data_IF_371735303600
#
_entry.id   IF_371735303600
#
_cell.length_a   1.000
_cell.length_b   1.000
_cell.length_c   1.000
_cell.angle_alpha   90.00
_cell.angle_beta   90.00
_cell.angle_gamma   90.00
#
_symmetry.space_group_name_H-M   'P 1'
#
loop_
_entity.id
_entity.type
_entity.pdbx_description
1 polymer ?
#
# COMPACT_ATOMS: atom_id res chain seq x y z
N UNK A 1 16.29 -49.50 -39.14
CA UNK A 1 15.85 -48.50 -39.35
C UNK A 1 16.47 -46.73 -38.95
N UNK A 2 16.02 -45.81 -38.97
CA UNK A 2 16.76 -44.45 -38.92
C UNK A 2 16.50 -43.84 -37.37
N UNK A 3 16.79 -43.19 -36.84
CA UNK A 3 16.56 -42.43 -35.44
C UNK A 3 16.05 -41.30 -35.97
N UNK A 4 14.21 -40.91 -35.78
CA UNK A 4 13.34 -39.43 -35.90
C UNK A 4 14.39 -38.39 -34.89
N UNK A 5 15.26 -38.52 -33.94
CA UNK A 5 15.89 -37.36 -33.22
C UNK A 5 17.20 -37.06 -34.17
N UNK A 6 18.01 -37.89 -34.46
CA UNK A 6 19.72 -38.02 -34.61
C UNK A 6 20.13 -38.49 -36.35
N UNK A 7 18.77 -39.01 -36.92
CA UNK A 7 19.02 -39.46 -38.21
C UNK A 7 19.88 -41.15 -38.55
N UNK A 8 20.69 -41.38 -37.32
CA UNK A 8 21.47 -42.38 -37.06
C UNK A 8 20.93 -43.74 -37.36
N UNK A 9 21.60 -44.74 -38.28
CA UNK A 9 21.16 -46.09 -38.31
C UNK A 9 21.10 -46.66 -37.27
N UNK A 10 19.90 -47.65 -36.99
CA UNK A 10 19.45 -48.36 -36.17
C UNK A 10 19.63 -50.02 -36.49
N UNK A 11 20.11 -50.85 -35.41
CA UNK A 11 19.82 -52.17 -35.63
C UNK A 11 18.41 -52.35 -35.56
N UNK A 12 18.48 -53.92 -35.80
CA UNK A 12 17.18 -54.35 -35.47
C UNK A 12 17.06 -54.93 -34.63
N UNK A 13 15.58 -54.36 -33.85
CA UNK A 13 15.24 -54.89 -32.14
C UNK A 13 15.48 -54.38 -31.53
N UNK A 14 16.90 -53.18 -31.48
CA UNK A 14 17.14 -52.07 -30.72
C UNK A 14 15.85 -51.41 -30.15
N UNK A 15 15.66 -51.10 -28.38
CA UNK A 15 14.47 -50.19 -28.20
C UNK A 15 15.14 -48.78 -28.10
N UNK A 16 16.39 -48.35 -28.17
CA UNK A 16 16.83 -47.08 -27.55
C UNK A 16 17.54 -46.57 -28.71
N UNK A 17 18.06 -45.53 -29.12
CA UNK A 17 19.07 -45.04 -30.09
C UNK A 17 20.68 -45.46 -29.36
N UNK A 18 21.58 -46.22 -29.67
CA UNK A 18 22.75 -46.20 -29.52
C UNK A 18 23.67 -44.92 -29.35
N UNK A 19 23.79 -43.97 -30.39
CA UNK A 19 24.03 -42.71 -30.43
C UNK A 19 23.78 -41.52 -29.42
N UNK A 20 21.98 -41.19 -29.85
CA UNK A 20 21.59 -40.19 -28.50
C UNK A 20 20.83 -40.48 -27.51
N UNK A 21 20.54 -42.08 -27.22
CA UNK A 21 20.27 -42.04 -25.74
C UNK A 21 18.39 -42.33 -26.80
N UNK A 22 17.88 -41.62 -27.31
CA UNK A 22 16.22 -41.52 -26.85
C UNK A 22 15.70 -43.19 -27.40
N UNK A 23 14.77 -43.34 -26.53
CA UNK A 23 13.82 -44.26 -26.39
C UNK A 23 12.96 -44.55 -27.76
N UNK A 24 12.69 -45.39 -28.56
CA UNK A 24 12.54 -45.50 -29.76
C UNK A 24 11.08 -46.21 -29.49
N UNK A 25 9.79 -45.36 -29.55
CA UNK A 25 8.58 -45.84 -29.24
C UNK A 25 8.34 -46.63 -30.54
N UNK A 26 7.74 -48.07 -30.47
CA UNK A 26 7.46 -49.11 -31.44
C UNK A 26 6.03 -48.79 -31.76
N UNK A 27 5.30 -48.22 -30.82
CA UNK A 27 3.59 -48.73 -30.52
C UNK A 27 3.13 -47.17 -30.57
N UNK A 28 2.41 -46.66 -31.74
CA UNK A 28 1.97 -45.55 -31.50
C UNK A 28 0.72 -45.12 -30.37
N UNK A 29 1.07 -44.05 -29.80
CA UNK A 29 -0.09 -43.69 -28.81
C UNK A 29 -1.74 -43.86 -29.71
N UNK A 30 -2.48 -45.34 -28.87
CA UNK A 30 -3.66 -45.48 -29.04
C UNK A 30 -4.68 -43.95 -28.21
N UNK A 31 -4.83 -43.07 -29.39
CA UNK A 31 -6.23 -42.29 -28.68
C UNK A 31 -7.71 -43.08 -29.04
N UNK A 32 -8.05 -43.33 -28.37
CA UNK A 32 -10.07 -44.30 -28.20
C UNK A 32 -10.63 -42.96 -28.93
N UNK A 33 -10.41 -41.80 -29.89
CA UNK A 33 -11.49 -41.35 -30.17
C UNK A 33 -10.96 -41.88 -31.47
N UNK A 34 -10.14 -42.15 -32.40
CA UNK A 34 -10.05 -42.48 -33.85
C UNK A 34 -11.01 -43.28 -33.86
N UNK A 35 -11.84 -44.35 -33.23
CA UNK A 35 -12.59 -45.41 -33.76
C UNK A 35 -14.02 -45.07 -33.89
N UNK A 36 -14.39 -43.77 -33.98
CA UNK A 36 -15.72 -43.33 -34.23
C UNK A 36 -15.51 -42.62 -35.94
N UNK A 37 -15.20 -43.13 -36.71
CA UNK A 37 -15.26 -43.10 -38.05
C UNK A 37 -16.17 -44.09 -38.59
N UNK A 38 -16.69 -44.56 -38.57
CA UNK A 38 -17.10 -45.91 -39.37
C UNK A 38 -18.12 -45.27 -40.82
N UNK A 39 -17.83 -45.57 -41.77
CA UNK A 39 -17.74 -45.97 -43.04
C UNK A 39 -17.67 -44.92 -44.22
N UNK A 40 -16.79 -45.45 -44.66
CA UNK A 40 -16.66 -45.73 -46.16
C UNK A 40 -15.24 -45.59 -46.83
N UNK A 41 -14.82 -47.30 -47.00
CA UNK A 41 -14.00 -47.31 -48.13
C UNK A 41 -14.37 -47.59 -49.42
N UNK A 42 -13.82 -47.91 -50.63
CA UNK A 42 -12.60 -47.28 -51.58
C UNK A 42 -12.86 -46.51 -52.95
N UNK A 43 -11.70 -46.23 -53.22
CA UNK A 43 -11.19 -46.41 -54.66
C UNK A 43 -10.54 -45.70 -55.28
N UNK A 44 -9.17 -45.79 -55.16
CA UNK A 44 -8.24 -46.37 -55.88
C UNK A 44 -7.43 -45.48 -56.64
N UNK A 45 -6.40 -45.63 -56.87
CA UNK A 45 -5.15 -44.21 -57.60
C UNK A 45 -5.80 -44.44 -59.15
N UNK A 46 -5.18 -43.87 -59.98
CA UNK A 46 -3.64 -43.06 -60.88
C UNK A 46 -3.12 -42.32 -61.28
N UNK A 47 -1.85 -41.73 -61.56
CA UNK A 47 -1.43 -40.69 -62.24
C UNK A 47 -1.03 -40.25 -63.47
N UNK A 48 -0.25 -39.12 -63.53
CA UNK A 48 0.31 -38.52 -64.71
C UNK A 48 -0.31 -38.08 -66.26
N UNK A 49 0.32 -36.28 -66.34
CA UNK A 49 1.14 -36.04 -67.21
C UNK A 49 -0.17 -35.77 -68.52
N UNK A 50 0.62 -34.77 -69.26
CA UNK A 50 0.52 -34.18 -70.22
C UNK A 50 -0.77 -33.05 -71.46
N UNK A 51 -0.02 -32.90 -71.92
CA UNK A 51 -0.12 -31.17 -72.76
C UNK A 51 -1.12 -31.14 -74.03
N UNK A 52 -1.61 -30.40 -74.71
CA UNK A 52 -1.96 -30.17 -75.91
C UNK A 52 -3.23 -29.49 -76.37
N UNK A 53 -3.40 -28.78 -76.53
CA UNK A 53 -4.28 -28.19 -77.52
C UNK A 53 -5.41 -28.27 -78.51
N UNK A 54 -6.27 -27.36 -78.60
CA UNK A 54 -6.92 -26.56 -80.14
C UNK A 54 -8.45 -27.50 -80.21
N UNK A 55 -9.43 -26.41 -80.09
CA UNK A 55 -10.63 -25.90 -80.75
C UNK A 55 -11.41 -26.72 -80.92
N UNK A 56 -12.93 -26.16 -80.75
CA UNK A 56 -13.64 -25.30 -80.89
C UNK A 56 -15.06 -25.35 -80.23
N UNK A 57 -15.81 -24.19 -79.97
CA UNK A 57 -16.93 -23.57 -80.40
C UNK A 57 -17.22 -22.04 -79.37
N UNK A 58 -18.10 -21.27 -79.89
CA UNK A 58 -17.91 -19.89 -79.45
C UNK A 58 -19.47 -19.56 -79.88
N UNK A 59 -20.80 -18.73 -79.44
CA UNK A 59 -20.36 -17.81 -78.44
C UNK A 59 -21.01 -17.39 -77.47
N UNK A 60 -20.65 -16.97 -76.04
CA UNK A 60 -20.62 -15.35 -75.60
C UNK A 60 -22.45 -14.61 -75.07
N UNK A 61 -22.48 -14.21 -74.07
CA UNK A 61 -21.74 -13.67 -72.69
C UNK A 61 -22.42 -14.91 -71.71
N UNK A 62 -21.57 -14.75 -70.34
CA UNK A 62 -21.21 -13.97 -69.33
C UNK A 62 -22.88 -13.35 -68.84
N UNK A 63 -23.64 -12.92 -67.56
CA UNK A 63 -22.60 -12.52 -66.10
C UNK A 63 -23.13 -13.60 -65.09
N UNK A 64 -22.96 -13.47 -63.77
CA UNK A 64 -21.85 -12.93 -62.95
C UNK A 64 -21.74 -13.68 -61.41
N UNK A 65 -20.44 -14.47 -60.83
CA UNK A 65 -20.33 -14.32 -59.37
C UNK A 65 -21.64 -15.24 -58.39
N UNK A 66 -21.27 -16.72 -58.34
CA UNK A 66 -22.13 -17.10 -57.09
C UNK A 66 -21.40 -16.62 -56.32
N UNK A 67 -22.20 -15.94 -55.50
CA UNK A 67 -22.00 -14.99 -53.94
C UNK A 67 -22.12 -16.54 -53.09
N UNK A 68 -21.07 -16.63 -52.09
CA UNK A 68 -21.37 -17.66 -50.95
C UNK A 68 -22.57 -17.09 -49.82
N UNK A 69 -23.83 -17.70 -50.15
CA UNK A 69 -24.93 -16.91 -49.71
C UNK A 69 -24.80 -16.88 -48.01
N UNK A 70 -24.01 -16.53 -47.14
CA UNK A 70 -24.08 -16.12 -45.75
C UNK A 70 -25.22 -16.25 -45.17
N UNK A 71 -25.79 -16.60 -44.56
CA UNK A 71 -27.14 -16.65 -44.20
C UNK A 71 -27.23 -15.78 -42.96
N UNK A 72 -28.25 -14.74 -42.73
CA UNK A 72 -28.33 -14.07 -41.84
C UNK A 72 -28.27 -14.90 -40.51
N UNK A 73 -28.86 -16.04 -40.54
CA UNK A 73 -29.02 -17.19 -39.33
C UNK A 73 -27.63 -17.57 -39.27
N UNK A 74 -26.73 -17.63 -39.77
CA UNK A 74 -25.38 -18.14 -39.85
C UNK A 74 -24.39 -17.25 -38.75
N UNK A 75 -24.80 -15.78 -39.11
CA UNK A 75 -24.18 -14.70 -38.44
C UNK A 75 -24.62 -14.81 -37.52
N UNK A 76 -26.13 -14.56 -36.76
CA UNK A 76 -27.03 -14.32 -36.01
C UNK A 76 -26.63 -15.53 -34.64
N UNK A 77 -26.32 -16.79 -35.91
CA UNK A 77 -25.61 -18.04 -34.45
C UNK A 77 -24.44 -17.65 -34.21
N UNK A 78 -23.26 -17.42 -34.97
CA UNK A 78 -22.13 -17.01 -34.88
C UNK A 78 -22.07 -15.53 -33.67
N UNK A 79 -22.81 -14.57 -33.93
CA UNK A 79 -22.95 -13.54 -32.91
C UNK A 79 -23.44 -14.27 -30.97
N UNK A 80 -24.62 -14.95 -31.15
CA UNK A 80 -24.79 -15.81 -29.98
C UNK A 80 -23.87 -16.65 -29.70
N UNK A 81 -23.21 -17.35 -29.94
CA UNK A 81 -22.09 -18.42 -29.58
C UNK A 81 -20.78 -16.96 -28.81
N UNK A 82 -20.33 -16.48 -30.41
CA UNK A 82 -19.21 -15.44 -29.22
C UNK A 82 -19.97 -14.58 -28.08
N UNK A 83 -20.84 -14.51 -27.77
CA UNK A 83 -21.72 -13.61 -26.76
C UNK A 83 -21.96 -14.67 -25.41
N UNK A 84 -22.23 -15.76 -25.64
CA UNK A 84 -21.91 -16.49 -24.75
C UNK A 84 -20.68 -16.89 -24.62
N UNK A 85 -19.52 -17.29 -25.24
CA UNK A 85 -17.91 -17.17 -25.06
C UNK A 85 -17.49 -15.54 -24.12
N UNK A 86 -18.00 -14.71 -24.66
CA UNK A 86 -17.90 -13.34 -23.69
C UNK A 86 -18.18 -13.64 -22.56
N UNK A 87 -19.82 -13.80 -22.21
CA UNK A 87 -19.85 -13.94 -20.84
C UNK A 87 -19.56 -15.11 -19.72
N UNK A 88 -19.23 -16.19 -20.69
CA UNK A 88 -18.65 -17.09 -20.12
C UNK A 88 -17.08 -16.35 -19.32
N UNK A 89 -16.11 -16.04 -20.72
CA UNK A 89 -15.06 -15.53 -19.75
C UNK A 89 -15.45 -14.51 -18.59
N UNK A 90 -16.33 -13.31 -19.04
CA UNK A 90 -16.81 -12.52 -17.71
C UNK A 90 -17.14 -12.92 -16.21
N UNK A 91 -17.36 -14.50 -16.87
CA UNK A 91 -18.14 -15.21 -15.28
C UNK A 91 -16.54 -15.93 -14.74
N UNK A 92 -16.01 -16.03 -16.04
CA UNK A 92 -14.70 -17.00 -15.34
C UNK A 92 -13.64 -15.95 -14.42
N UNK A 93 -13.83 -14.76 -15.18
CA UNK A 93 -12.58 -13.92 -14.49
C UNK A 93 -13.60 -13.54 -13.06
N UNK A 94 -14.55 -13.25 -13.09
CA UNK A 94 -15.63 -13.26 -11.85
C UNK A 94 -15.06 -13.81 -10.87
N UNK A 95 -15.35 -15.10 -10.77
CA UNK A 95 -14.99 -16.35 -10.35
C UNK A 95 -13.57 -16.53 -9.97
N UNK A 96 -12.64 -16.20 -10.81
CA UNK A 96 -11.30 -16.49 -10.00
C UNK A 96 -11.16 -14.78 -9.36
N UNK A 97 -11.77 -13.64 -9.69
CA UNK A 97 -11.61 -12.44 -8.56
C UNK A 97 -12.06 -12.57 -7.13
N UNK A 98 -13.55 -13.57 -7.17
CA UNK A 98 -14.01 -13.50 -5.50
C UNK A 98 -13.05 -14.39 -4.71
N UNK A 99 -12.46 -15.41 -5.61
CA UNK A 99 -11.69 -16.40 -5.13
C UNK A 99 -10.41 -15.47 -4.53
N UNK A 100 -9.93 -14.64 -4.89
CA UNK A 100 -8.90 -13.74 -4.46
C UNK A 100 -9.34 -12.65 -3.51
N UNK A 101 -10.25 -11.60 -3.55
CA UNK A 101 -11.16 -10.96 -2.60
C UNK A 101 -11.40 -11.29 -1.14
N UNK A 102 -11.89 -12.48 -1.08
CA UNK A 102 -12.34 -13.42 0.53
C UNK A 102 -11.08 -14.22 0.48
N UNK A 103 -9.85 -13.82 0.59
CA UNK A 103 -8.88 -14.85 1.07
C UNK A 103 -8.22 -13.63 1.61
N UNK A 104 -7.91 -14.01 3.44
CA UNK A 104 -6.65 -13.10 4.20
C UNK A 104 -5.31 -12.93 3.22
N UNK A 105 -5.01 -14.24 3.60
CA UNK A 105 -3.55 -13.99 3.17
C UNK A 105 -3.19 -13.74 2.01
N UNK A 106 -4.22 -13.69 0.76
CA UNK A 106 -3.76 -12.83 -0.79
C UNK A 106 -4.11 -11.70 -0.25
N UNK A 107 -4.57 -11.27 0.17
CA UNK A 107 -4.86 -9.63 0.46
C UNK A 107 -4.03 -8.83 1.23
N UNK A 108 -3.53 -9.68 2.16
CA UNK A 108 -2.63 -8.98 3.39
C UNK A 108 -1.23 -9.03 2.55
N UNK A 109 -0.99 -10.06 2.06
CA UNK A 109 0.57 -10.34 1.02
C UNK A 109 0.53 -9.20 -0.05
N UNK A 110 -0.19 -9.00 -0.43
CA UNK A 110 -0.40 -7.60 -1.46
C UNK A 110 -0.59 -6.67 -1.03
N UNK A 111 -1.53 -6.53 0.19
CA UNK A 111 -0.77 -5.16 1.02
C UNK A 111 0.54 -4.54 1.15
N UNK A 112 1.43 -5.98 1.51
CA UNK A 112 2.75 -6.10 1.86
C UNK A 112 3.75 -6.05 0.80
N UNK A 113 3.02 -6.80 -0.56
CA UNK A 113 3.62 -6.05 -1.95
C UNK A 113 3.82 -4.52 -2.54
N UNK A 114 2.86 -3.96 -1.96
CA UNK A 114 2.66 -2.89 -2.07
C UNK A 114 3.41 -1.87 -1.45
N UNK A 115 3.23 -2.27 0.18
CA UNK A 115 3.82 -1.35 0.91
C UNK A 115 5.77 -1.57 0.83
N UNK A 116 5.98 -2.45 0.34
CA UNK A 116 7.52 -2.73 0.34
C UNK A 116 7.64 -2.23 -1.36
N UNK A 117 6.92 -1.45 -1.92
CA UNK A 117 7.29 -0.78 -3.37
C UNK A 117 6.83 0.67 -3.02
N UNK A 118 6.69 1.32 -1.78
CA UNK A 118 6.48 2.37 -1.43
C UNK A 118 4.93 2.95 -2.38
N UNK A 119 4.06 2.02 -2.74
CA UNK A 119 2.82 2.59 -2.84
C UNK A 119 1.95 2.93 -2.34
N UNK A 120 1.61 3.33 -1.24
CA UNK A 120 1.04 3.25 -0.15
C UNK A 120 -0.66 3.51 -0.61
N UNK A 121 -0.96 4.06 -1.46
CA UNK A 121 -2.27 4.26 -1.85
C UNK A 121 -2.72 2.86 -2.93
N UNK A 122 -1.98 1.99 -3.24
CA UNK A 122 -2.00 1.11 -3.36
C UNK A 122 -2.63 0.06 -2.61
N UNK A 123 -2.18 0.18 -1.89
CA UNK A 123 -1.81 -1.08 -0.74
C UNK A 123 -3.26 -0.76 0.17
N UNK A 124 -3.38 0.48 0.53
CA UNK A 124 -4.71 0.76 1.45
C UNK A 124 -6.01 -0.12 0.68
N UNK A 125 -6.68 -0.81 -0.36
CA UNK A 125 -7.87 -1.33 -0.86
C UNK A 125 -7.09 -2.91 0.14
N UNK A 126 -6.07 -3.45 -0.65
CA UNK A 126 -5.95 -4.61 0.31
C UNK A 126 -5.77 -4.93 1.52
N UNK A 127 -4.82 -4.12 2.08
CA UNK A 127 -4.90 -4.27 3.61
C UNK A 127 -6.13 -3.88 4.36
N UNK A 128 -7.11 -2.75 3.64
CA UNK A 128 -8.88 -2.74 4.34
C UNK A 128 -9.58 -4.11 3.89
N UNK A 129 -9.33 -4.67 2.59
CA UNK A 129 -10.03 -5.72 2.74
C UNK A 129 -9.01 -7.48 3.61
N UNK A 130 -7.86 -7.11 3.86
CA UNK A 130 -7.44 -8.00 4.90
C UNK A 130 -8.53 -8.32 6.23
N UNK A 131 -8.18 -6.75 6.62
CA UNK A 131 -8.90 -6.34 7.74
C UNK A 131 -10.38 -6.71 7.77
N UNK A 132 -10.96 -6.13 7.15
CA UNK A 132 -12.76 -6.91 6.68
C UNK A 132 -13.12 -8.25 7.00
N UNK A 133 -12.55 -9.34 6.01
CA UNK A 133 -11.77 -10.66 6.47
C UNK A 133 -11.53 -11.06 7.89
N UNK A 134 -10.88 -10.23 8.74
CA UNK A 134 -10.57 -10.90 9.97
C UNK A 134 -11.62 -10.52 11.34
N UNK A 135 -12.85 -10.38 11.27
CA UNK A 135 -13.90 -9.60 11.69
C UNK A 135 -14.67 -10.92 12.29
N UNK A 136 -14.18 -12.49 11.72
CA UNK A 136 -14.83 -13.52 12.00
C UNK A 136 -14.01 -14.44 12.10
N UNK A 137 -12.85 -14.13 12.82
CA UNK A 137 -11.75 -15.26 13.05
C UNK A 137 -11.25 -14.52 14.61
N UNK A 138 -11.28 -15.88 15.63
CA UNK A 138 -10.88 -15.89 16.41
C UNK A 138 -9.35 -15.94 16.88
N UNK A 139 -8.73 -14.98 17.51
CA UNK A 139 -7.28 -14.41 17.54
C UNK A 139 -6.88 -13.42 16.47
N UNK A 140 -7.56 -12.44 16.42
CA UNK A 140 -7.28 -10.75 15.88
C UNK A 140 -5.66 -11.31 15.49
N UNK A 141 -5.12 -10.60 14.05
CA UNK A 141 -4.00 -10.51 13.38
C UNK A 141 -4.52 -8.99 13.36
N UNK A 142 -2.90 -8.07 14.31
CA UNK A 142 -2.88 -7.09 13.72
C UNK A 142 -2.18 -6.57 12.91
N UNK A 143 -1.26 -7.11 12.05
CA UNK A 143 -0.79 -6.73 11.42
C UNK A 143 -0.91 -5.96 9.99
N UNK A 144 -2.61 -6.28 9.64
CA UNK A 144 -3.21 -5.28 8.56
C UNK A 144 -3.58 -3.33 9.13
N UNK A 145 -3.35 -3.62 10.47
CA UNK A 145 -4.10 -2.17 11.15
C UNK A 145 -2.44 -1.47 11.64
N UNK A 146 -1.05 -2.48 11.63
CA UNK A 146 0.04 -1.81 11.85
C UNK A 146 0.22 -1.50 10.39
N UNK A 147 0.31 -1.62 9.45
CA UNK A 147 0.85 -1.64 8.06
C UNK A 147 -0.37 -0.47 7.22
N UNK A 148 -1.91 -0.38 7.47
CA UNK A 148 -2.72 0.88 7.56
C UNK A 148 -2.11 1.67 8.03
N UNK A 149 -1.82 2.04 9.25
CA UNK A 149 -0.88 3.14 10.10
C UNK A 149 -0.13 3.57 9.40
N UNK A 150 0.91 2.43 9.57
CA UNK A 150 2.54 3.05 8.83
C UNK A 150 1.84 3.76 6.72
N UNK A 151 0.82 2.76 6.31
CA UNK A 151 0.56 3.50 4.93
C UNK A 151 0.44 4.96 4.77
N UNK A 152 -0.92 5.18 6.05
CA UNK A 152 -1.76 6.62 6.49
C UNK A 152 -0.55 7.73 6.88
N UNK A 153 0.64 7.33 7.94
CA UNK A 153 1.53 8.79 8.16
C UNK A 153 2.33 8.88 6.63
N UNK A 154 2.84 7.82 6.14
CA UNK A 154 2.96 8.04 4.53
C UNK A 154 2.37 9.07 3.89
N UNK A 155 0.62 9.16 3.86
CA UNK A 155 -0.10 10.16 3.38
C UNK A 155 -0.57 10.97 3.81
N UNK A 156 -0.02 11.48 5.40
CA UNK A 156 0.30 12.79 6.08
C UNK A 156 -1.58 12.58 6.46
N UNK A 157 -2.10 11.29 6.25
CA UNK A 157 -3.32 11.19 6.86
C UNK A 157 -3.35 10.85 8.41
N UNK A 158 -3.00 11.58 9.14
CA UNK A 158 -2.61 11.26 10.42
C UNK A 158 -3.64 10.68 11.88
N UNK A 159 -4.44 11.14 11.41
CA UNK A 159 -6.09 11.11 12.50
C UNK A 159 -6.18 9.42 12.21
N UNK A 160 -6.37 8.99 10.48
CA UNK A 160 -6.42 8.04 10.03
C UNK A 160 -5.12 6.60 10.84
N UNK A 161 -4.20 7.25 10.53
CA UNK A 161 -3.25 6.23 11.19
C UNK A 161 -3.28 6.08 12.43
N UNK A 162 -3.77 7.22 13.49
CA UNK A 162 -3.54 7.29 15.35
C UNK A 162 -4.91 5.96 15.05
N UNK A 163 -5.99 5.97 14.38
CA UNK A 163 -7.49 5.17 14.60
C UNK A 163 -6.75 4.15 14.32
N UNK A 164 -5.86 3.42 13.08
CA UNK A 164 -5.40 1.82 13.26
C UNK A 164 -4.47 1.29 14.00
N UNK A 165 -4.22 2.53 14.74
CA UNK A 165 -2.81 2.12 16.09
C UNK A 165 -3.57 1.67 17.19
N UNK A 166 -4.84 2.57 17.32
CA UNK A 166 -6.07 2.52 18.70
C UNK A 166 -6.72 1.49 18.83
N UNK A 167 -7.08 1.15 17.16
CA UNK A 167 -7.65 -0.58 16.79
C UNK A 167 -7.22 -1.55 16.97
N UNK A 168 -5.50 -1.38 16.67
CA UNK A 168 -4.65 -2.60 16.59
C UNK A 168 -4.74 -2.92 17.92
N UNK A 169 -4.24 -1.85 19.31
CA UNK A 169 -3.98 -1.80 20.79
C UNK A 169 -5.57 -2.51 21.11
N UNK A 170 -6.67 -2.05 21.11
CA UNK A 170 -8.25 -2.93 20.86
C UNK A 170 -7.95 -4.01 20.65
N UNK A 171 -7.88 -4.96 19.84
CA UNK A 171 -7.64 -6.08 18.94
C UNK A 171 -7.03 -6.91 20.21
N UNK A 172 -5.69 -6.43 20.42
CA UNK A 172 -4.64 -7.54 21.27
C UNK A 172 -4.81 -7.13 22.04
N UNK A 173 -5.36 -5.88 22.49
CA UNK A 173 -5.60 -6.54 24.35
C UNK A 173 -7.07 -7.17 24.36
N UNK A 174 -8.00 -7.38 23.69
CA UNK A 174 -9.16 -8.17 23.83
C UNK A 174 -8.76 -9.13 23.22
N UNK A 175 -7.77 -9.77 22.69
CA UNK A 175 -7.26 -11.38 22.34
C UNK A 175 -6.28 -11.50 23.53
N UNK A 176 -5.23 -10.93 23.74
CA UNK A 176 -4.23 -11.84 24.33
C UNK A 176 -3.83 -10.81 25.59
N UNK A 177 -4.79 -9.35 26.06
CA UNK A 177 -4.50 -8.93 27.30
C UNK A 177 -2.61 -8.09 27.81
N UNK A 178 -2.51 -8.33 28.71
CA UNK A 178 -1.00 -7.39 28.87
C UNK A 178 0.00 -8.22 28.27
N UNK A 179 0.07 -9.50 27.72
CA UNK A 179 0.90 -10.45 27.26
C UNK A 179 1.20 -9.95 25.73
N UNK A 180 2.22 -10.42 25.05
CA UNK A 180 2.93 -10.83 23.98
C UNK A 180 3.25 -9.61 22.81
N UNK A 181 2.46 -8.31 22.31
CA UNK A 181 2.98 -7.65 21.61
C UNK A 181 2.36 -6.17 22.39
N UNK A 182 1.44 -6.05 23.17
CA UNK A 182 0.57 -4.99 23.62
C UNK A 182 1.77 -3.53 23.82
N UNK A 183 2.43 -3.98 24.68
CA UNK A 183 3.82 -3.22 25.45
C UNK A 183 4.19 -2.40 24.09
N UNK A 184 4.46 -2.91 22.87
CA UNK A 184 5.35 -2.78 21.44
C UNK A 184 4.30 -1.88 20.98
N UNK A 185 3.32 -2.02 20.51
CA UNK A 185 1.96 -1.46 20.36
C UNK A 185 1.78 0.00 20.58
N UNK A 186 1.75 -0.13 22.09
CA UNK A 186 1.80 1.68 22.42
C UNK A 186 3.26 2.29 22.37
N UNK A 187 4.41 1.56 22.42
CA UNK A 187 5.36 2.40 22.26
C UNK A 187 5.36 2.67 20.35
N UNK A 188 5.18 1.80 19.68
CA UNK A 188 4.85 2.37 17.93
C UNK A 188 3.96 3.56 18.21
N UNK A 189 2.81 3.64 18.83
CA UNK A 189 1.86 4.71 18.99
C UNK A 189 2.32 5.25 19.43
N UNK A 190 3.92 5.84 20.61
CA UNK A 190 4.23 7.44 21.21
C UNK A 190 4.63 7.23 19.72
N UNK A 191 6.07 6.63 19.21
CA UNK A 191 6.98 7.31 17.94
C UNK A 191 5.90 7.44 17.14
N UNK A 192 4.56 7.51 16.31
CA UNK A 192 4.12 7.95 15.50
C UNK A 192 3.05 9.30 15.84
N UNK A 193 2.88 9.87 17.39
CA UNK A 193 2.31 10.68 17.69
C UNK A 193 3.18 11.88 18.01
N UNK A 194 4.84 11.07 17.54
CA UNK A 194 5.65 12.04 18.03
C UNK A 194 6.18 12.40 16.08
N UNK A 195 6.59 11.45 15.32
CA UNK A 195 6.43 12.13 13.97
C UNK A 195 5.14 12.95 13.38
N UNK A 196 3.90 12.40 13.87
CA UNK A 196 2.68 12.97 13.20
C UNK A 196 2.36 14.66 13.87
N UNK A 197 2.75 15.02 15.04
CA UNK A 197 3.35 16.35 15.96
C UNK A 197 1.92 16.14 16.37
N UNK A 198 1.05 14.83 16.84
CA UNK A 198 -0.01 15.05 18.04
C UNK A 198 0.36 14.70 19.00
N UNK A 199 1.60 15.22 19.55
CA UNK A 199 2.04 14.82 20.99
C UNK A 199 1.32 15.21 22.28
N UNK A 200 0.07 16.23 21.69
CA UNK A 200 -0.46 16.90 22.70
C UNK A 200 -1.88 15.65 23.41
N UNK A 201 -1.67 14.28 22.71
CA UNK A 201 -2.70 13.14 23.23
C UNK A 201 -1.59 12.02 23.86
N UNK A 202 -0.21 12.26 24.20
CA UNK A 202 0.07 11.22 25.30
C UNK A 202 -0.55 11.09 26.35
N UNK A 203 -0.73 12.80 27.06
CA UNK A 203 -1.36 12.50 28.36
C UNK A 203 -2.65 11.41 28.93
N UNK A 204 -3.39 11.63 27.48
CA UNK A 204 -4.57 10.94 27.89
C UNK A 204 -4.52 9.65 27.37
N UNK A 205 -4.08 9.15 26.27
CA UNK A 205 -3.39 7.82 26.19
C UNK A 205 -2.94 7.00 27.45
N UNK A 206 -2.05 7.69 27.77
CA UNK A 206 -1.29 7.01 29.03
C UNK A 206 -2.72 7.08 30.76
N UNK A 207 -3.08 7.90 30.44
CA UNK A 207 -4.44 8.19 31.62
C UNK A 207 -5.43 6.84 31.63
N UNK A 208 -5.74 6.60 30.16
CA UNK A 208 -6.34 5.45 28.89
C UNK A 208 -6.31 3.72 29.30
N UNK A 209 -4.44 4.13 29.66
CA UNK A 209 -3.80 2.56 29.72
C UNK A 209 -4.36 1.55 31.13
N UNK A 210 -5.68 1.04 30.60
CA UNK A 210 -5.62 -0.01 31.91
C UNK A 210 -4.64 -0.91 32.18
N UNK A 211 -3.57 -0.87 31.82
CA UNK A 211 -2.03 -2.16 32.39
C UNK A 211 -1.12 -0.93 33.13
N UNK A 212 -1.14 -0.83 34.63
CA UNK A 212 -0.27 -0.10 35.10
C UNK A 212 0.80 -0.56 35.03
N UNK A 213 1.15 -1.89 34.40
CA UNK A 213 3.00 -2.20 34.18
C UNK A 213 3.34 -1.86 32.35
N UNK A 214 2.51 -1.53 32.29
CA UNK A 214 2.82 -0.82 30.54
C UNK A 214 2.63 0.80 31.21
N UNK A 215 1.62 1.37 31.76
CA UNK A 215 1.41 2.73 31.84
C UNK A 215 2.73 3.28 32.48
N UNK A 216 3.37 2.90 33.32
CA UNK A 216 4.61 3.20 34.17
C UNK A 216 5.88 3.08 33.12
N UNK A 217 6.07 2.39 31.97
CA UNK A 217 6.68 2.34 31.10
C UNK A 217 6.71 3.65 29.91
N UNK A 218 4.93 4.06 29.73
CA UNK A 218 5.13 5.12 28.86
C UNK A 218 5.15 6.57 29.53
N UNK A 219 4.81 6.24 30.75
CA UNK A 219 5.25 7.60 31.76
C UNK A 219 6.62 8.22 31.81
N UNK A 220 7.56 7.81 30.99
CA UNK A 220 9.00 8.97 30.74
C UNK A 220 8.75 9.00 29.15
N UNK A 221 7.64 9.03 28.66
CA UNK A 221 7.35 9.82 26.88
C UNK A 221 6.21 10.99 27.55
N UNK A 222 5.66 10.94 28.76
CA UNK A 222 4.88 12.15 28.47
C UNK A 222 5.70 13.37 28.19
N UNK A 223 4.86 14.57 27.65
CA UNK A 223 5.23 15.68 27.47
C UNK A 223 4.52 16.85 26.89
N UNK A 224 4.33 18.09 27.70
CA UNK A 224 3.64 18.88 27.82
C UNK A 224 4.17 20.46 26.73
N UNK A 225 2.79 21.16 26.28
CA UNK A 225 3.91 22.29 25.99
C UNK A 225 4.04 23.36 26.89
N UNK A 226 4.65 24.00 26.55
CA UNK A 226 5.50 25.19 27.54
C UNK A 226 4.28 25.94 27.35
N UNK A 227 4.23 26.50 28.75
CA UNK A 227 3.47 27.51 29.15
C UNK A 227 4.33 28.73 29.04
N UNK A 228 3.71 30.36 28.84
CA UNK A 228 4.26 31.53 29.53
C UNK A 228 3.42 32.47 30.03
N UNK A 229 4.32 32.54 31.73
CA UNK A 229 3.80 33.71 32.49
C UNK A 229 3.12 34.90 31.59
N UNK A 230 3.52 35.93 30.71
CA UNK A 230 2.98 36.89 29.98
C UNK A 230 2.27 36.43 28.45
N UNK A 231 1.03 37.31 28.54
CA UNK A 231 0.04 36.91 27.28
C UNK A 231 0.87 37.94 26.40
N UNK A 232 0.86 37.55 24.97
CA UNK A 232 1.09 38.20 23.69
C UNK A 232 0.55 39.75 23.58
N UNK A 233 1.05 40.46 22.71
CA UNK A 233 0.63 41.58 23.01
C UNK A 233 1.49 42.84 22.86
N UNK A 234 1.02 44.35 22.44
CA UNK A 234 1.94 45.73 22.72
C UNK A 234 2.29 45.92 23.81
N UNK A 235 3.54 46.22 24.09
CA UNK A 235 4.30 46.81 26.02
C UNK A 235 5.08 48.08 25.64
N UNK A 236 4.54 48.98 26.61
CA UNK A 236 5.46 50.60 26.35
C UNK A 236 6.66 50.45 27.45
N UNK A 237 7.17 48.78 27.69
CA UNK A 237 7.61 48.88 28.96
C UNK A 237 8.34 47.64 28.84
N UNK A 238 9.52 47.37 29.59
CA UNK A 238 10.51 46.10 29.21
C UNK A 238 10.27 44.93 29.72
N UNK A 239 10.06 44.02 29.25
CA UNK A 239 8.80 42.82 29.22
C UNK A 239 10.34 41.81 29.42
N UNK A 240 9.88 40.89 30.97
CA UNK A 240 10.65 39.45 30.85
C UNK A 240 9.82 38.58 30.58
N UNK A 241 10.14 37.72 29.88
CA UNK A 241 9.30 35.64 29.77
C UNK A 241 9.54 34.75 30.95
N UNK A 242 8.77 34.56 31.50
CA UNK A 242 9.31 33.31 32.18
C UNK A 242 8.16 32.08 31.71
N UNK A 243 8.99 31.38 31.25
CA UNK A 243 8.41 29.65 30.41
C UNK A 243 8.37 28.67 31.69
N UNK A 244 7.55 27.84 31.58
CA UNK A 244 7.32 26.42 32.19
C UNK A 244 6.69 25.51 31.46
N UNK A 245 7.50 24.24 31.60
CA UNK A 245 6.82 23.10 31.18
C UNK A 245 7.12 21.69 32.21
N UNK A 246 6.42 21.13 32.76
CA UNK A 246 5.92 19.87 33.40
C UNK A 246 7.08 18.77 32.89
N UNK A 247 7.23 18.42 31.69
CA UNK A 247 7.81 17.10 31.52
C UNK A 247 8.89 17.95 29.84
N UNK A 248 10.16 18.05 30.58
CA UNK A 248 10.92 17.84 29.58
C UNK A 248 11.70 19.16 29.88
N UNK A 249 13.01 19.82 28.87
CA UNK A 249 13.54 20.94 28.85
C UNK A 249 13.51 21.86 27.52
N UNK A 250 12.90 23.44 27.90
CA UNK A 250 12.14 23.75 27.25
C UNK A 250 13.48 24.49 26.19
N UNK A 251 13.23 24.40 24.99
CA UNK A 251 13.96 25.33 23.88
C UNK A 251 12.86 26.11 22.80
N UNK A 252 13.69 27.17 22.90
CA UNK A 252 13.11 28.32 21.98
C UNK A 252 13.58 29.35 21.15
N UNK A 253 12.90 30.09 20.07
CA UNK A 253 13.42 31.03 19.21
C UNK A 253 12.88 32.71 19.63
N UNK A 254 13.20 33.61 19.11
CA UNK A 254 12.69 34.78 19.50
C UNK A 254 12.49 35.79 17.90
N UNK A 255 12.58 34.73 16.31
CA UNK A 255 12.39 35.34 15.53
C UNK A 255 10.96 34.14 14.53
N UNK A 256 10.36 33.32 15.64
CA UNK A 256 9.07 32.37 14.89
C UNK A 256 9.87 31.11 14.09
N UNK A 257 11.31 31.24 14.48
CA UNK A 257 11.64 29.69 13.58
C UNK A 257 11.70 28.62 14.14
N UNK A 258 10.81 27.27 13.83
CA UNK A 258 10.66 25.97 14.38
C UNK A 258 11.73 25.94 15.69
N UNK A 259 11.78 25.55 17.12
CA UNK A 259 12.77 25.42 17.77
C UNK A 259 13.36 24.08 17.93
N UNK A 260 14.45 23.24 17.67
CA UNK A 260 15.15 22.28 17.74
C UNK A 260 15.59 21.59 19.23
N UNK A 261 16.37 20.79 19.23
CA UNK A 261 17.40 20.85 20.79
C UNK A 261 18.45 21.28 19.97
N UNK A 262 18.88 21.89 18.91
CA UNK A 262 20.25 22.97 18.89
C UNK A 262 20.05 24.27 19.06
N UNK A 263 18.64 24.89 19.16
CA UNK A 263 18.23 25.87 19.61
C UNK A 263 18.10 26.72 20.96
N UNK A 264 17.92 27.69 21.32
CA UNK A 264 18.46 28.86 22.79
C UNK A 264 17.33 27.53 23.84
N UNK A 265 18.37 26.82 24.93
CA UNK A 265 17.79 26.29 25.67
C UNK A 265 17.33 27.81 26.75
N UNK A 266 16.15 26.93 27.10
CA UNK A 266 15.82 27.77 27.96
C UNK A 266 16.54 27.54 29.60
N UNK A 267 17.32 28.82 30.03
CA UNK A 267 17.92 28.23 31.20
C UNK A 267 17.32 29.60 32.87
N UNK A 268 17.01 30.73 32.17
CA UNK A 268 17.02 32.10 32.50
C UNK A 268 15.53 32.59 32.07
N UNK A 269 14.84 33.74 32.53
CA UNK A 269 13.65 34.75 32.22
C UNK A 269 14.28 35.62 30.82
N UNK A 270 13.40 35.32 30.03
CA UNK A 270 13.50 35.91 28.51
C UNK A 270 13.62 37.53 28.42
N UNK A 271 14.50 38.23 28.20
CA UNK A 271 14.56 39.68 28.10
C UNK A 271 13.90 40.01 26.88
N UNK A 272 12.79 40.95 26.39
CA UNK A 272 12.88 41.17 25.29
C UNK A 272 13.44 42.42 24.98
N UNK A 273 13.56 42.88 23.46
CA UNK A 273 14.32 43.70 22.91
C UNK A 273 13.15 44.55 22.17
N UNK A 274 13.49 46.01 21.96
CA UNK A 274 12.20 46.91 21.30
C UNK A 274 11.92 46.58 20.13
N UNK A 275 10.74 46.70 19.73
CA UNK A 275 10.27 46.25 17.91
C UNK A 275 9.15 45.02 18.51
N UNK A 276 9.71 44.14 17.12
CA UNK A 276 8.66 42.65 17.48
C UNK A 276 9.90 41.51 17.85
N UNK A 277 8.92 40.71 18.42
CA UNK A 277 9.64 39.56 19.26
C UNK A 277 8.77 38.41 19.39
N UNK A 278 9.19 37.36 18.59
CA UNK A 278 8.31 35.99 17.64
C UNK A 278 8.55 34.53 18.62
N UNK A 279 8.16 34.60 19.88
CA UNK A 279 8.29 33.74 20.65
C UNK A 279 7.92 32.32 19.32
N UNK A 280 8.66 31.49 19.83
CA UNK A 280 8.56 30.29 19.71
C UNK A 280 9.30 29.08 20.25
N UNK A 281 8.21 28.11 21.32
CA UNK A 281 9.06 27.12 22.05
C UNK A 281 8.27 26.06 22.12
N UNK A 282 9.43 24.94 22.73
CA UNK A 282 8.97 23.65 22.93
C UNK A 282 9.69 23.16 24.02
N UNK A 283 8.61 22.26 24.37
CA UNK A 283 9.57 21.21 25.43
C UNK A 283 10.31 20.20 24.95
N UNK A 284 11.24 19.09 24.96
CA UNK A 284 11.93 18.70 24.51
C UNK A 284 11.87 17.01 25.88
N UNK A 285 11.81 15.86 26.08
CA UNK A 285 11.74 14.82 26.89
C UNK A 285 13.12 14.12 26.40
N UNK A 286 13.53 13.03 27.56
CA UNK A 286 14.31 12.40 27.96
C UNK A 286 14.36 11.28 26.82
N UNK A 287 13.05 10.85 26.00
CA UNK A 287 12.78 9.88 25.10
C UNK A 287 12.80 10.69 23.89
N UNK A 288 12.96 11.95 23.67
CA UNK A 288 13.04 12.60 22.46
C UNK A 288 11.85 12.84 21.52
N UNK A 289 10.64 13.01 22.84
CA UNK A 289 9.39 13.27 22.43
C UNK A 289 9.26 15.18 22.20
N UNK A 290 8.51 15.52 21.25
CA UNK A 290 8.68 17.28 21.20
C UNK A 290 7.37 17.40 21.38
N UNK A 291 7.13 18.60 22.29
CA UNK A 291 5.68 18.94 22.65
C UNK A 291 5.05 19.88 21.27
N UNK A 292 3.26 20.24 21.31
CA UNK A 292 3.28 21.14 20.23
C UNK A 292 4.21 22.59 20.96
N UNK A 293 3.93 23.41 19.90
CA UNK A 293 4.78 24.25 19.95
C UNK A 293 4.00 25.57 20.93
N UNK A 294 4.72 26.40 21.82
CA UNK A 294 4.35 27.67 22.02
C UNK A 294 4.30 28.72 21.09
N UNK A 295 3.71 29.74 20.21
CA UNK A 295 4.28 30.72 20.06
C UNK A 295 3.46 31.74 20.25
N UNK A 296 4.16 33.40 20.47
CA UNK A 296 3.47 33.95 20.88
C UNK A 296 4.50 35.28 20.22
N UNK A 297 3.12 36.27 19.85
CA UNK A 297 3.77 37.90 18.99
C UNK A 297 4.12 39.00 20.36
N UNK A 298 4.75 39.50 20.40
CA UNK A 298 5.14 40.42 21.21
C UNK A 298 6.12 41.71 20.84
N UNK A 299 5.22 42.89 20.74
CA UNK A 299 5.85 44.15 20.32
C UNK A 299 6.06 45.22 21.28
N UNK A 300 6.89 45.48 21.73
CA UNK A 300 7.97 46.86 22.49
C UNK A 300 7.86 48.11 21.55
N UNK A 301 7.57 49.09 22.06
CA UNK A 301 7.05 50.34 21.93
C UNK A 301 7.22 51.29 22.65
N UNK A 302 8.73 51.80 22.78
CA UNK A 302 8.84 53.07 23.57
C UNK A 302 8.32 54.20 23.11
N UNK A 303 7.93 54.72 23.96
CA UNK A 303 7.29 56.27 23.92
C UNK A 303 8.57 57.04 24.23
N UNK A 304 9.47 57.40 23.68
CA UNK A 304 10.71 58.72 24.03
C UNK A 304 9.67 59.73 24.14
N UNK A 305 10.45 60.34 25.76
CA UNK A 305 9.44 61.30 26.56
C UNK A 305 10.97 62.53 26.56
N UNK A 306 10.59 63.62 25.22
CA UNK A 306 11.46 64.32 25.42
C UNK A 306 11.82 65.37 26.70
N UNK A 307 11.09 64.99 27.90
CA UNK A 307 11.11 66.31 28.62
C UNK A 307 11.96 65.62 30.13
N UNK A 308 12.20 63.95 30.06
CA UNK A 308 12.76 63.10 30.82
C UNK A 308 14.48 63.93 30.65
N UNK A 309 15.11 64.13 29.13
CA UNK A 309 16.20 64.68 29.33
C UNK A 309 16.65 65.98 29.50
N UNK A 310 16.20 66.41 30.09
CA UNK A 310 15.82 68.09 30.78
C UNK A 310 16.69 68.29 31.88
N UNK A 311 16.86 67.73 33.07
CA UNK A 311 16.79 67.73 34.21
C UNK A 311 18.31 67.07 34.54
N UNK A 312 19.37 67.99 34.21
CA UNK A 312 20.58 67.52 34.36
C UNK A 312 21.53 69.34 34.04
#
# INVERSE_FOLDING_TARGET
>A
MRCPKCGAELEAGSIYCNVCLQELQIVPDYDPLDEMVIGQEPEESQKETEEQLHMEQKPVPGQLKKKLRQSKLFWQLLCTFFAVLVCFGIFLLSYRSMGKQNNYSYQLKKGRECMEAEQYEDALPFLKQAQSLLGNTEGGDIEPLRLLAEAYVQLDAKELALECMKDAILVEAACRGDQYELEELYLELMELLNQTKQTNLIGEIIEECEYEGIKEKLEPYRIEKPVCDMAEGTYHYYVTLELKAEYGTIYYTLDGTEPTQDSIRYEKPIELTEGENLLSAVAINKKGMVSEPLVQIYRLEFKYNPDMDKED
#
